data_IF_791617350380
#
_entry.id   IF_791617350380
#
_cell.length_a   1.000
_cell.length_b   1.000
_cell.length_c   1.000
_cell.angle_alpha   90.00
_cell.angle_beta   90.00
_cell.angle_gamma   90.00
#
_symmetry.space_group_name_H-M   'P 1'
#
loop_
_entity.id
_entity.type
_entity.pdbx_description
1 polymer ?
#
# COMPACT_ATOMS: atom_id res chain seq x y z
N UNK A 1 16.84 11.02 3.94
CA UNK A 1 16.67 12.83 3.92
C UNK A 1 18.52 13.16 3.39
N UNK A 2 18.13 14.25 2.59
CA UNK A 2 19.32 14.51 1.89
C UNK A 2 20.19 15.88 2.69
N UNK A 3 21.35 15.69 2.76
CA UNK A 3 22.19 16.71 4.03
C UNK A 3 21.73 17.99 3.36
N UNK A 4 21.72 18.98 4.39
CA UNK A 4 21.30 20.65 3.83
C UNK A 4 19.84 20.56 3.68
N UNK A 5 18.92 19.54 3.79
CA UNK A 5 17.51 20.25 3.51
C UNK A 5 17.10 19.85 4.75
N UNK A 6 16.20 20.95 5.43
CA UNK A 6 15.39 20.61 6.72
C UNK A 6 14.03 20.47 6.57
N UNK A 7 13.46 19.35 6.94
CA UNK A 7 11.92 19.33 6.98
C UNK A 7 11.07 19.11 7.83
N UNK A 8 9.89 19.21 8.06
CA UNK A 8 8.84 19.03 9.20
C UNK A 8 7.78 18.59 8.71
N UNK A 9 7.18 17.10 10.03
CA UNK A 9 5.66 16.80 9.42
C UNK A 9 4.96 17.84 9.59
N UNK A 10 4.38 18.10 8.32
CA UNK A 10 2.68 18.57 8.50
C UNK A 10 1.38 17.85 9.18
N UNK A 11 1.30 16.89 8.67
CA UNK A 11 0.30 15.63 8.31
C UNK A 11 0.98 14.34 8.37
N UNK A 12 -0.02 13.36 8.79
CA UNK A 12 0.33 11.67 9.22
C UNK A 12 -0.77 11.09 8.28
N UNK A 13 -0.59 10.76 7.76
CA UNK A 13 -1.73 10.14 6.62
C UNK A 13 -1.89 8.36 6.61
N UNK A 14 -3.24 8.01 6.65
CA UNK A 14 -3.74 6.08 7.35
C UNK A 14 -3.67 5.79 5.72
N UNK A 15 -2.47 4.76 5.66
CA UNK A 15 -2.87 3.62 4.49
C UNK A 15 -4.41 3.06 4.49
N UNK A 16 -5.25 3.22 3.85
CA UNK A 16 -6.30 2.31 3.36
C UNK A 16 -6.50 1.25 2.57
N UNK A 17 -6.84 -0.15 2.74
CA UNK A 17 -7.43 -1.16 1.71
C UNK A 17 -8.29 -0.53 1.15
N UNK A 18 -8.22 -0.23 -0.31
CA UNK A 18 -9.59 -0.06 -1.23
C UNK A 18 -10.07 -1.90 -2.02
N UNK A 19 -11.15 -1.79 -1.56
CA UNK A 19 -11.82 -3.24 -2.26
C UNK A 19 -13.16 -2.90 -3.10
N UNK A 20 -13.36 -4.28 -3.85
CA UNK A 20 -14.76 -3.99 -4.95
C UNK A 20 -16.22 -4.20 -3.56
N UNK A 21 -16.76 -3.74 -3.63
CA UNK A 21 -17.77 -3.25 -3.31
C UNK A 21 -17.96 -4.89 -2.74
N UNK A 22 -18.53 -5.70 -3.58
CA UNK A 22 -18.74 -7.46 -2.79
C UNK A 22 -17.60 -7.99 -2.76
N UNK A 23 -16.29 -7.37 -2.67
CA UNK A 23 -15.53 -8.56 -2.20
C UNK A 23 -16.05 -9.17 -0.51
N UNK A 24 -15.27 -10.10 -0.08
CA UNK A 24 -15.88 -10.54 1.10
C UNK A 24 -15.21 -10.00 1.81
N UNK A 25 -13.66 -9.24 2.41
CA UNK A 25 -13.20 -8.34 3.58
C UNK A 25 -14.03 -6.61 3.16
N UNK A 26 -14.88 -6.51 2.55
CA UNK A 26 -15.56 -5.03 1.81
C UNK A 26 -16.13 -5.02 3.39
N UNK A 27 -17.09 -5.67 3.88
CA UNK A 27 -17.85 -5.79 5.15
C UNK A 27 -17.18 -5.75 6.30
N UNK A 28 -15.77 -5.92 6.27
CA UNK A 28 -14.95 -5.33 7.73
C UNK A 28 -14.44 -3.96 7.76
N UNK A 29 -14.99 -3.37 8.84
CA UNK A 29 -14.32 -2.02 9.03
C UNK A 29 -12.89 -2.35 9.10
N UNK A 30 -12.23 -2.48 9.57
CA UNK A 30 -10.74 -2.91 9.52
C UNK A 30 -10.28 -4.68 8.61
N UNK A 31 -9.17 -4.27 7.58
CA UNK A 31 -8.62 -5.62 7.26
C UNK A 31 -7.27 -5.70 8.00
N UNK A 32 -7.31 -6.75 8.56
CA UNK A 32 -6.07 -7.30 8.76
C UNK A 32 -5.00 -7.81 8.09
N UNK A 33 -3.79 -7.28 7.59
CA UNK A 33 -2.60 -7.13 6.80
C UNK A 33 -2.35 -8.68 6.23
N UNK A 34 -2.53 -9.58 7.06
CA UNK A 34 -2.09 -11.34 7.19
C UNK A 34 -3.48 -11.69 6.05
N UNK A 35 -4.24 -11.10 6.21
CA UNK A 35 -5.67 -12.22 5.22
C UNK A 35 -5.49 -11.84 4.05
N UNK A 36 -4.72 -10.32 3.44
CA UNK A 36 -4.47 -10.22 1.99
C UNK A 36 -3.55 -11.17 1.65
N UNK A 37 -2.61 -11.66 1.82
CA UNK A 37 -1.29 -12.31 1.24
C UNK A 37 -2.07 -13.51 0.22
N UNK A 38 -3.04 -13.95 0.39
CA UNK A 38 -3.38 -14.85 -1.43
C UNK A 38 -4.19 -13.84 -2.15
N UNK A 39 -4.22 -12.07 -1.74
CA UNK A 39 -5.11 -11.69 -2.48
C UNK A 39 -4.26 -10.49 -3.58
N UNK A 40 -5.37 -10.42 -5.08
CA UNK A 40 -4.20 -9.73 -5.98
C UNK A 40 -4.32 -8.44 -5.85
N UNK A 41 -3.03 -7.81 -5.98
CA UNK A 41 -3.12 -6.09 -5.24
C UNK A 41 -2.88 -6.01 -7.10
N UNK A 42 -3.44 -4.07 -7.14
CA UNK A 42 -3.19 -2.96 -7.99
C UNK A 42 -1.92 -2.08 -7.49
N UNK A 43 -1.10 -1.95 -7.72
CA UNK A 43 -0.05 -1.09 -7.45
C UNK A 43 0.33 0.01 -8.54
N UNK A 44 0.96 1.42 -7.83
CA UNK A 44 1.74 2.13 -9.12
C UNK A 44 3.03 1.00 -9.50
N UNK A 45 3.35 1.50 -10.62
CA UNK A 45 4.84 1.02 -11.25
C UNK A 45 6.45 1.48 -10.04
N UNK A 46 6.91 0.07 -10.49
CA UNK A 46 8.14 0.26 -9.00
C UNK A 46 9.02 1.18 -9.45
N UNK A 47 9.39 1.73 -11.25
CA UNK A 47 10.13 2.46 -11.50
C UNK A 47 9.59 3.93 -10.87
N UNK A 48 8.77 4.55 -10.41
CA UNK A 48 8.35 5.51 -10.31
C UNK A 48 8.57 6.17 -9.24
N UNK A 49 9.34 5.25 -8.04
CA UNK A 49 8.99 6.00 -6.86
C UNK A 49 8.39 6.35 -5.86
N UNK A 50 6.90 6.07 -6.22
CA UNK A 50 5.94 6.09 -5.33
C UNK A 50 6.03 5.66 -3.77
N UNK A 51 6.10 6.83 -2.93
CA UNK A 51 6.40 6.38 -1.27
C UNK A 51 4.79 5.27 -1.48
N UNK A 52 3.96 5.38 -1.48
CA UNK A 52 2.58 4.75 -0.98
C UNK A 52 2.38 3.62 -1.70
N UNK A 53 3.40 3.07 -2.67
CA UNK A 53 3.68 1.64 -3.53
C UNK A 53 4.64 0.99 -2.21
N UNK A 54 6.30 1.97 -1.91
CA UNK A 54 6.52 1.80 -1.02
C UNK A 54 6.27 1.52 0.16
N UNK A 55 5.29 2.26 1.22
CA UNK A 55 5.01 1.89 2.31
C UNK A 55 4.10 0.91 1.85
N UNK A 56 3.41 0.45 1.19
CA UNK A 56 2.48 -0.99 1.13
C UNK A 56 3.62 -1.99 0.72
N UNK A 57 4.07 -2.14 0.28
CA UNK A 57 5.18 -3.30 0.07
C UNK A 57 5.76 -3.15 1.82
N UNK A 58 5.68 -2.69 2.14
CA UNK A 58 7.28 -2.60 3.64
C UNK A 58 6.19 -3.29 4.48
N UNK A 59 4.61 -2.39 4.52
CA UNK A 59 3.84 -3.19 5.36
C UNK A 59 3.38 -4.54 5.24
N UNK A 60 3.19 -5.06 3.57
CA UNK A 60 2.99 -6.29 3.79
C UNK A 60 4.16 -7.28 3.92
N UNK A 61 5.39 -6.47 4.03
CA UNK A 61 6.54 -7.71 4.32
C UNK A 61 6.87 -7.48 5.85
N UNK A 62 6.15 -6.37 6.62
CA UNK A 62 6.13 -6.49 8.13
C UNK A 62 5.11 -7.33 8.60
N UNK A 63 4.43 -7.83 7.44
CA UNK A 63 2.89 -9.14 8.07
C UNK A 63 3.37 -10.53 7.40
N UNK A 64 4.42 -10.46 6.68
CA UNK A 64 5.42 -11.46 6.58
C UNK A 64 4.72 -12.03 4.81
N UNK A 65 4.36 -11.19 4.24
CA UNK A 65 4.33 -11.75 3.27
C UNK A 65 4.68 -10.67 1.88
N UNK A 66 4.63 -10.73 0.67
CA UNK A 66 5.09 -10.01 -0.27
C UNK A 66 3.74 -10.12 -1.30
N UNK A 67 3.53 -8.58 -1.70
CA UNK A 67 2.06 -8.38 -2.26
C UNK A 67 2.18 -9.33 -3.86
N UNK A 68 1.41 -9.71 -4.02
CA UNK A 68 1.07 -10.53 -5.31
C UNK A 68 0.85 -9.27 -6.20
N UNK A 69 1.38 -8.10 -7.47
CA UNK A 69 0.78 -7.38 -7.72
C UNK A 69 0.17 -7.94 -9.62
N UNK A 70 -0.75 -8.19 -9.33
CA UNK A 70 -1.14 -8.46 -10.80
C UNK A 70 -1.25 -7.61 -12.21
N UNK A 71 -1.51 -6.19 -11.89
CA UNK A 71 -1.86 -4.93 -12.43
C UNK A 71 -0.75 -3.49 -12.03
N UNK A 72 -0.26 -3.02 -12.71
CA UNK A 72 0.50 -1.73 -12.51
C UNK A 72 -0.29 -0.77 -13.02
N UNK A 73 -0.81 0.81 -11.96
CA UNK A 73 -1.27 1.75 -12.83
C UNK A 73 -1.05 3.00 -12.41
N UNK A 74 -0.73 3.61 -13.75
CA UNK A 74 0.58 4.77 -12.97
C UNK A 74 -0.50 5.79 -12.67
N UNK A 75 -0.34 6.69 -11.43
CA UNK A 75 -1.13 8.04 -11.47
C UNK A 75 -0.95 9.09 -13.01
N UNK A 76 -1.80 9.26 -13.61
CA UNK A 76 -2.24 9.98 -14.73
C UNK A 76 -2.77 11.51 -14.32
#
# INVERSE_FOLDING_TARGET
>A
TRPGVAHRVIDEEELVCALPSDHPLARRGTVPLDVLAGEPFVSFPANSGSTVRDAMTEACESAGFTPRVVQEAPDS
#
